data_IF_820259182027
#
_entry.id   IF_820259182027
#
_cell.length_a   1.000
_cell.length_b   1.000
_cell.length_c   1.000
_cell.angle_alpha   90.00
_cell.angle_beta   90.00
_cell.angle_gamma   90.00
#
_symmetry.space_group_name_H-M   'P 1'
#
loop_
_entity.id
_entity.type
_entity.pdbx_description
1 polymer ?
2 non-polymer ?
3 non-polymer ?
4 water ?
#
# COMPACT_ATOMS: atom_id res chain seq x y z
N UNK A 43 5.21 -17.05 21.63
CA UNK A 43 5.87 -17.97 22.55
C UNK A 43 4.83 -18.61 23.50
N UNK A 44 4.10 -19.68 23.09
CA UNK A 44 4.15 -20.44 21.84
C UNK A 44 3.13 -19.99 20.75
N UNK A 45 2.55 -18.78 20.86
CA UNK A 45 1.58 -18.26 19.90
C UNK A 45 2.15 -17.01 19.21
N UNK A 46 1.72 -16.76 17.97
CA UNK A 46 2.13 -15.58 17.19
C UNK A 46 1.05 -15.19 16.18
N UNK A 47 1.23 -14.02 15.54
CA UNK A 47 0.32 -13.48 14.54
C UNK A 47 1.11 -13.12 13.28
N UNK A 48 0.83 -13.81 12.15
CA UNK A 48 1.53 -13.59 10.87
C UNK A 48 0.57 -13.21 9.75
N UNK A 49 1.11 -12.61 8.67
CA UNK A 49 0.38 -12.18 7.48
C UNK A 49 -0.78 -11.25 7.84
N UNK A 50 -0.46 -10.20 8.58
CA UNK A 50 -1.43 -9.21 9.04
C UNK A 50 -0.91 -7.78 8.94
N UNK A 51 -1.66 -6.84 9.52
CA UNK A 51 -1.33 -5.42 9.51
C UNK A 51 -0.11 -5.08 10.38
N UNK A 52 0.03 -5.75 11.54
CA UNK A 52 1.14 -5.52 12.48
C UNK A 52 1.46 -6.81 13.24
N UNK A 53 2.37 -6.73 14.23
CA UNK A 53 2.71 -7.88 15.07
C UNK A 53 1.55 -8.24 16.02
N UNK A 54 0.59 -7.31 16.24
CA UNK A 54 -0.60 -7.50 17.08
C UNK A 54 -1.86 -7.77 16.23
N UNK A 55 -1.72 -8.37 15.03
CA UNK A 55 -2.86 -8.69 14.17
C UNK A 55 -2.47 -9.67 13.06
N UNK A 56 -3.46 -10.40 12.55
CA UNK A 56 -3.28 -11.37 11.47
C UNK A 56 -3.77 -12.76 11.82
N UNK A 57 -3.34 -13.76 11.01
CA UNK A 57 -3.74 -15.15 11.18
C UNK A 57 -3.02 -15.75 12.39
N UNK A 58 -3.76 -16.48 13.26
CA UNK A 58 -3.20 -17.09 14.47
C UNK A 58 -2.43 -18.36 14.11
N UNK A 59 -1.25 -18.56 14.74
CA UNK A 59 -0.39 -19.73 14.54
C UNK A 59 0.08 -20.24 15.89
N UNK A 60 0.16 -21.57 16.07
CA UNK A 60 0.61 -22.20 17.32
C UNK A 60 1.90 -22.99 17.07
N UNK A 61 2.85 -22.92 18.01
CA UNK A 61 4.14 -23.59 17.89
C UNK A 61 4.04 -25.06 18.28
N UNK A 62 4.70 -25.94 17.49
CA UNK A 62 4.77 -27.37 17.73
C UNK A 62 6.24 -27.79 17.67
N UNK A 63 6.53 -29.05 18.00
CA UNK A 63 7.91 -29.56 17.95
C UNK A 63 8.47 -29.60 16.52
N UNK A 64 7.61 -29.78 15.51
CA UNK A 64 8.03 -29.82 14.10
C UNK A 64 8.11 -28.41 13.50
N UNK A 65 6.97 -27.70 13.42
CA UNK A 65 6.92 -26.35 12.84
C UNK A 65 5.64 -25.61 13.26
N UNK A 66 5.56 -24.30 12.94
CA UNK A 66 4.39 -23.47 13.25
C UNK A 66 3.24 -23.81 12.27
N UNK A 67 2.06 -24.14 12.81
CA UNK A 67 0.88 -24.49 12.00
C UNK A 67 -0.25 -23.49 12.29
N UNK A 68 -1.11 -23.13 11.30
CA UNK A 68 -2.20 -22.19 11.59
C UNK A 68 -3.28 -22.76 12.50
N UNK A 69 -3.91 -21.91 13.30
CA UNK A 69 -4.98 -22.32 14.22
C UNK A 69 -6.26 -22.59 13.45
N UNK A 70 -7.14 -23.42 14.01
CA UNK A 70 -8.39 -23.81 13.37
C UNK A 70 -9.42 -22.68 13.43
N UNK A 71 -10.10 -22.43 12.31
CA UNK A 71 -11.17 -21.42 12.23
C UNK A 71 -12.29 -21.75 13.19
N UNK A 72 -12.70 -23.04 13.23
CA UNK A 72 -13.72 -23.51 14.18
C UNK A 72 -13.09 -23.61 15.56
N UNK A 73 -13.90 -23.57 16.63
CA UNK A 73 -13.44 -23.61 18.03
C UNK A 73 -12.66 -22.32 18.40
N UNK A 74 -12.92 -21.20 17.68
CA UNK A 74 -12.25 -19.92 17.91
C UNK A 74 -13.28 -18.91 18.40
N UNK A 75 -13.55 -18.93 19.70
CA UNK A 75 -14.49 -18.02 20.34
C UNK A 75 -13.75 -16.77 20.83
N UNK A 76 -14.48 -15.77 21.34
CA UNK A 76 -13.89 -14.52 21.83
C UNK A 76 -13.06 -14.69 23.12
N UNK A 77 -13.22 -15.82 23.86
CA UNK A 77 -12.43 -16.08 25.07
C UNK A 77 -10.98 -16.34 24.68
N UNK A 78 -10.76 -17.18 23.65
CA UNK A 78 -9.42 -17.52 23.14
C UNK A 78 -8.76 -16.30 22.50
N UNK A 79 -9.54 -15.41 21.87
CA UNK A 79 -9.03 -14.19 21.25
C UNK A 79 -8.43 -13.25 22.30
N UNK A 80 -9.10 -13.08 23.45
CA UNK A 80 -8.63 -12.24 24.56
C UNK A 80 -7.35 -12.82 25.15
N UNK A 81 -7.35 -14.13 25.45
CA UNK A 81 -6.20 -14.83 26.04
C UNK A 81 -4.94 -14.72 25.16
N UNK A 82 -5.08 -14.84 23.83
CA UNK A 82 -3.95 -14.73 22.90
C UNK A 82 -3.47 -13.28 22.79
N UNK A 83 -4.40 -12.31 22.64
CA UNK A 83 -4.03 -10.88 22.55
C UNK A 83 -3.32 -10.40 23.82
N UNK A 84 -3.83 -10.80 25.01
CA UNK A 84 -3.24 -10.41 26.29
C UNK A 84 -1.89 -11.08 26.55
N UNK A 85 -1.72 -12.35 26.12
CA UNK A 85 -0.45 -13.08 26.29
C UNK A 85 0.67 -12.48 25.44
N UNK A 86 0.35 -12.08 24.19
CA UNK A 86 1.31 -11.46 23.28
C UNK A 86 1.71 -10.04 23.74
N UNK A 87 0.86 -9.40 24.54
CA UNK A 87 1.10 -8.06 25.04
C UNK A 87 0.54 -7.02 24.09
N UNK A 88 -0.71 -7.25 23.63
CA UNK A 88 -1.41 -6.39 22.68
C UNK A 88 -2.76 -5.90 23.23
N UNK A 89 -2.96 -5.94 24.55
CA UNK A 89 -4.21 -5.53 25.15
C UNK A 89 -5.32 -6.53 24.89
N UNK A 90 -6.55 -6.03 24.84
CA UNK A 90 -7.73 -6.86 24.60
C UNK A 90 -7.97 -7.19 23.14
N UNK A 91 -8.99 -8.01 22.88
CA UNK A 91 -9.38 -8.43 21.53
C UNK A 91 -10.54 -7.56 21.06
N UNK A 92 -10.37 -6.85 19.92
CA UNK A 92 -11.42 -5.98 19.37
C UNK A 92 -12.41 -6.78 18.53
N UNK A 93 -11.92 -7.68 17.66
CA UNK A 93 -12.79 -8.48 16.80
C UNK A 93 -12.10 -9.78 16.35
N UNK A 94 -12.87 -10.88 16.30
CA UNK A 94 -12.41 -12.21 15.88
C UNK A 94 -13.10 -12.57 14.58
N UNK A 95 -12.33 -13.07 13.58
CA UNK A 95 -12.87 -13.45 12.26
C UNK A 95 -12.35 -14.84 11.84
N UNK A 96 -12.95 -15.40 10.79
CA UNK A 96 -12.59 -16.71 10.25
C UNK A 96 -12.43 -16.61 8.73
N UNK A 97 -11.18 -16.64 8.23
CA UNK A 97 -10.86 -16.53 6.80
C UNK A 97 -10.69 -17.91 6.16
N UNK A 98 -11.11 -18.04 4.87
CA UNK A 98 -11.00 -19.28 4.10
C UNK A 98 -9.87 -19.15 3.06
N UNK A 99 -8.94 -20.12 2.96
CA UNK A 99 -7.85 -20.00 1.97
C UNK A 99 -8.31 -20.31 0.54
N UNK A 100 -7.58 -19.84 -0.49
CA UNK A 100 -7.99 -20.14 -1.88
C UNK A 100 -7.63 -21.56 -2.31
N UNK A 122 -4.00 -35.89 8.49
CA UNK A 122 -3.14 -35.38 9.55
C UNK A 122 -3.92 -34.45 10.49
N UNK A 123 -4.49 -33.39 9.92
CA UNK A 123 -5.28 -32.41 10.66
C UNK A 123 -4.46 -31.27 11.25
N UNK A 124 -5.13 -30.12 11.48
CA UNK A 124 -4.51 -28.91 12.03
C UNK A 124 -4.83 -28.75 13.53
N UNK A 125 -3.98 -28.04 14.31
CA UNK A 125 -4.27 -27.86 15.75
C UNK A 125 -5.36 -26.82 16.04
N UNK A 126 -5.79 -26.76 17.31
CA UNK A 126 -6.82 -25.82 17.77
C UNK A 126 -6.52 -25.32 19.19
N UNK A 127 -7.13 -24.17 19.56
CA UNK A 127 -6.95 -23.54 20.88
C UNK A 127 -8.25 -23.61 21.69
N UNK A 128 -8.27 -24.46 22.73
CA UNK A 128 -9.42 -24.64 23.62
C UNK A 128 -9.16 -23.91 24.93
N UNK A 129 -10.09 -23.03 25.36
CA UNK A 129 -9.95 -22.25 26.59
C UNK A 129 -11.23 -22.32 27.43
N UNK A 130 -11.10 -22.65 28.73
CA UNK A 130 -12.23 -22.70 29.65
C UNK A 130 -12.59 -21.31 30.20
N UNK A 131 -11.69 -20.34 30.04
CA UNK A 131 -11.88 -18.95 30.45
C UNK A 131 -11.17 -17.97 29.55
N UNK A 132 -11.19 -16.68 29.91
CA UNK A 132 -10.55 -15.61 29.12
C UNK A 132 -9.13 -15.28 29.64
N UNK A 133 -8.29 -16.32 29.82
CA UNK A 133 -6.91 -16.19 30.30
C UNK A 133 -6.02 -17.22 29.61
N UNK A 134 -4.72 -16.91 29.45
CA UNK A 134 -3.78 -17.83 28.80
C UNK A 134 -3.47 -19.06 29.67
N UNK A 135 -3.47 -18.91 31.01
CA UNK A 135 -3.24 -20.04 31.93
C UNK A 135 -4.32 -21.13 31.78
N UNK A 136 -5.56 -20.73 31.43
CA UNK A 136 -6.70 -21.64 31.24
C UNK A 136 -6.79 -22.23 29.81
N UNK A 137 -5.92 -21.79 28.87
CA UNK A 137 -5.93 -22.29 27.49
C UNK A 137 -5.06 -23.55 27.35
N UNK A 138 -5.40 -24.40 26.36
CA UNK A 138 -4.68 -25.64 26.07
C UNK A 138 -4.64 -25.87 24.56
N UNK A 139 -3.50 -26.35 24.04
CA UNK A 139 -3.32 -26.63 22.61
C UNK A 139 -3.54 -28.13 22.37
N UNK A 140 -4.27 -28.49 21.30
CA UNK A 140 -4.54 -29.88 20.91
C UNK A 140 -3.82 -30.14 19.59
N UNK A 141 -3.22 -31.33 19.44
CA UNK A 141 -2.45 -31.68 18.23
C UNK A 141 -3.31 -31.80 16.97
N UNK A 142 -4.34 -32.67 16.99
CA UNK A 142 -5.20 -32.90 15.83
C UNK A 142 -6.68 -32.95 16.22
N UNK A 143 -7.43 -31.87 15.92
CA UNK A 143 -8.86 -31.79 16.19
C UNK A 143 -9.61 -30.90 15.15
N UNK A 144 -9.08 -30.80 13.92
CA UNK A 144 -9.66 -29.98 12.84
C UNK A 144 -9.13 -30.44 11.48
N UNK A 145 -9.89 -30.17 10.40
CA UNK A 145 -9.46 -30.51 9.05
C UNK A 145 -8.28 -29.60 8.66
N UNK A 146 -7.26 -30.16 7.97
CA UNK A 146 -6.07 -29.40 7.58
C UNK A 146 -6.36 -28.24 6.64
N UNK A 147 -6.80 -28.53 5.39
CA UNK A 147 -7.11 -27.47 4.43
C UNK A 147 -8.55 -26.99 4.64
N UNK A 148 -8.71 -26.15 5.65
CA UNK A 148 -9.99 -25.56 6.03
C UNK A 148 -9.85 -24.09 6.38
N UNK A 149 -10.92 -23.47 6.91
CA UNK A 149 -10.89 -22.05 7.28
C UNK A 149 -10.01 -21.82 8.53
N UNK A 150 -9.15 -20.79 8.47
CA UNK A 150 -8.21 -20.43 9.54
C UNK A 150 -8.81 -19.38 10.48
N UNK A 151 -8.15 -19.14 11.62
CA UNK A 151 -8.58 -18.15 12.62
C UNK A 151 -7.78 -16.86 12.48
N UNK A 152 -8.47 -15.70 12.48
CA UNK A 152 -7.86 -14.37 12.38
C UNK A 152 -8.34 -13.50 13.54
N UNK A 153 -7.52 -12.52 13.98
CA UNK A 153 -7.86 -11.64 15.09
C UNK A 153 -7.15 -10.29 15.00
N UNK A 154 -7.81 -9.23 15.53
CA UNK A 154 -7.29 -7.86 15.59
C UNK A 154 -7.34 -7.41 17.05
N UNK A 155 -6.17 -7.25 17.70
CA UNK A 155 -6.10 -6.83 19.10
C UNK A 155 -6.25 -5.30 19.24
N UNK A 156 -6.32 -4.81 20.49
CA UNK A 156 -6.48 -3.38 20.78
C UNK A 156 -5.25 -2.56 20.39
N UNK A 157 -4.03 -3.12 20.56
CA UNK A 157 -2.79 -2.44 20.21
C UNK A 157 -2.45 -2.52 18.70
N UNK A 158 -3.31 -3.17 17.88
CA UNK A 158 -3.08 -3.28 16.44
C UNK A 158 -3.02 -1.89 15.79
N UNK A 159 -2.02 -1.70 14.93
CA UNK A 159 -1.82 -0.45 14.18
C UNK A 159 -1.78 -0.78 12.70
N UNK A 160 -1.98 0.24 11.87
CA UNK A 160 -2.01 0.10 10.41
C UNK A 160 -1.53 1.38 9.77
N UNK A 161 -1.39 1.40 8.44
CA UNK A 161 -0.91 2.58 7.74
C UNK A 161 -1.55 2.69 6.35
N UNK A 162 -1.92 3.92 5.93
CA UNK A 162 -2.52 4.17 4.62
C UNK A 162 -2.12 5.55 4.08
N UNK A 163 -2.07 5.66 2.74
CA UNK A 163 -1.77 6.90 2.03
C UNK A 163 -3.05 7.34 1.33
N UNK A 164 -3.50 8.57 1.59
CA UNK A 164 -4.76 9.12 1.05
C UNK A 164 -4.50 10.36 0.19
N UNK A 165 -5.27 10.51 -0.90
CA UNK A 165 -5.21 11.65 -1.83
C UNK A 165 -3.82 11.87 -2.46
N UNK A 166 -3.37 10.90 -3.25
CA UNK A 166 -2.09 10.96 -3.94
C UNK A 166 -2.09 10.46 -5.38
N UNK A 167 -3.23 10.64 -6.07
CA UNK A 167 -3.40 10.25 -7.46
C UNK A 167 -3.04 8.82 -7.80
N UNK A 168 -3.37 7.89 -6.91
CA UNK A 168 -3.09 6.47 -7.08
C UNK A 168 -2.41 5.85 -5.88
N UNK A 169 -2.13 4.55 -5.98
CA UNK A 169 -1.48 3.80 -4.90
C UNK A 169 0.00 4.15 -4.73
N UNK A 170 0.58 3.74 -3.60
CA UNK A 170 1.96 3.98 -3.17
C UNK A 170 2.35 5.48 -3.07
N UNK A 171 1.38 6.38 -2.81
CA UNK A 171 1.65 7.82 -2.64
C UNK A 171 0.46 8.54 -2.01
N UNK A 172 0.74 9.59 -1.23
CA UNK A 172 -0.28 10.40 -0.56
C UNK A 172 0.05 10.79 0.87
N UNK A 173 -0.97 11.30 1.59
CA UNK A 173 -0.86 11.73 2.98
C UNK A 173 -0.69 10.52 3.89
N UNK A 174 0.37 10.50 4.72
CA UNK A 174 0.63 9.38 5.62
C UNK A 174 -0.36 9.39 6.79
N UNK A 175 -1.30 8.44 6.79
CA UNK A 175 -2.29 8.26 7.85
C UNK A 175 -2.01 6.96 8.58
N UNK A 176 -2.09 6.97 9.92
CA UNK A 176 -1.82 5.81 10.78
C UNK A 176 -3.05 5.52 11.65
N UNK A 177 -3.26 4.23 12.00
CA UNK A 177 -4.39 3.78 12.83
C UNK A 177 -3.87 3.50 14.25
N UNK A 178 -4.49 4.11 15.27
CA UNK A 178 -4.12 3.90 16.67
C UNK A 178 -5.37 3.93 17.55
N UNK A 179 -5.72 2.78 18.15
CA UNK A 179 -6.87 2.63 19.04
C UNK A 179 -8.20 2.96 18.33
N UNK A 180 -8.36 2.43 17.12
CA UNK A 180 -9.55 2.62 16.31
C UNK A 180 -9.79 4.05 15.83
N UNK A 181 -8.71 4.78 15.53
CA UNK A 181 -8.79 6.16 15.04
C UNK A 181 -7.70 6.44 14.02
N UNK A 182 -8.09 6.78 12.77
CA UNK A 182 -7.12 7.11 11.71
C UNK A 182 -6.63 8.54 11.91
N UNK A 183 -5.34 8.70 12.22
CA UNK A 183 -4.72 10.00 12.45
C UNK A 183 -3.51 10.26 11.57
N UNK A 184 -3.17 11.54 11.38
CA UNK A 184 -2.06 11.98 10.52
C UNK A 184 -0.74 12.15 11.28
N UNK A 185 0.36 12.37 10.53
CA UNK A 185 1.72 12.55 11.04
C UNK A 185 2.22 13.96 10.64
N UNK A 186 2.90 14.68 11.55
CA UNK A 186 3.41 16.03 11.30
C UNK A 186 4.66 16.01 10.42
N UNK A 187 4.87 17.11 9.65
CA UNK A 187 6.03 17.27 8.76
C UNK A 187 7.31 17.69 9.50
N UNK A 188 7.22 18.09 10.79
CA UNK A 188 8.38 18.50 11.58
C UNK A 188 9.28 17.27 11.78
N UNK A 189 10.57 17.38 11.40
CA UNK A 189 11.59 16.31 11.46
C UNK A 189 11.24 15.13 10.50
N UNK A 190 10.49 15.40 9.43
CA UNK A 190 10.10 14.40 8.43
C UNK A 190 11.13 14.41 7.31
N UNK A 191 11.80 13.26 7.07
CA UNK A 191 12.85 13.12 6.05
C UNK A 191 12.76 11.76 5.33
N UNK A 192 13.70 11.49 4.41
CA UNK A 192 13.74 10.23 3.65
C UNK A 192 13.92 8.98 4.53
N UNK A 193 14.53 9.13 5.72
CA UNK A 193 14.73 8.01 6.65
C UNK A 193 13.36 7.56 7.20
N UNK A 194 12.45 8.51 7.45
CA UNK A 194 11.10 8.22 7.94
C UNK A 194 10.24 7.65 6.80
N UNK A 195 10.38 8.21 5.59
CA UNK A 195 9.65 7.76 4.40
C UNK A 195 10.04 6.34 3.97
N UNK A 196 11.32 5.95 4.12
CA UNK A 196 11.79 4.62 3.74
C UNK A 196 11.11 3.52 4.56
N UNK A 197 10.83 3.80 5.85
CA UNK A 197 10.12 2.87 6.75
C UNK A 197 8.67 2.69 6.27
N UNK A 198 8.03 3.78 5.81
CA UNK A 198 6.65 3.76 5.31
C UNK A 198 6.54 2.94 4.03
N UNK A 199 7.43 3.14 3.05
CA UNK A 199 7.37 2.43 1.77
C UNK A 199 7.64 0.91 1.88
N UNK A 200 8.53 0.47 2.79
CA UNK A 200 8.83 -0.97 2.92
C UNK A 200 7.69 -1.80 3.53
N UNK A 201 7.02 -1.28 4.58
CA UNK A 201 5.93 -1.99 5.26
C UNK A 201 4.68 -2.15 4.40
N UNK A 202 4.46 -1.23 3.45
CA UNK A 202 3.31 -1.25 2.54
C UNK A 202 3.57 -2.12 1.31
N UNK A 203 4.84 -2.26 0.92
CA UNK A 203 5.22 -3.03 -0.25
C UNK A 203 5.28 -2.17 -1.50
N UNK A 204 5.94 -1.00 -1.38
CA UNK A 204 6.12 -0.04 -2.47
C UNK A 204 7.62 0.24 -2.72
N UNK A 205 8.49 -0.67 -2.29
CA UNK A 205 9.94 -0.54 -2.47
C UNK A 205 10.57 0.53 -1.59
N UNK A 206 11.31 1.46 -2.22
CA UNK A 206 12.04 2.54 -1.52
C UNK A 206 11.31 3.88 -1.61
N UNK A 207 11.77 4.87 -0.82
CA UNK A 207 11.19 6.22 -0.77
C UNK A 207 11.90 7.17 -1.74
N UNK A 208 11.11 7.85 -2.60
CA UNK A 208 11.63 8.80 -3.58
C UNK A 208 11.70 10.19 -2.96
N UNK A 209 10.59 10.65 -2.36
CA UNK A 209 10.49 11.99 -1.79
C UNK A 209 9.66 12.01 -0.50
N UNK A 210 10.21 12.65 0.55
CA UNK A 210 9.53 12.81 1.84
C UNK A 210 8.90 14.21 1.85
N UNK A 211 7.65 14.29 1.37
CA UNK A 211 6.94 15.56 1.18
C UNK A 211 6.45 16.22 2.47
N UNK A 212 6.47 17.58 2.55
CA UNK A 212 5.93 18.26 3.72
C UNK A 212 4.43 18.51 3.57
N UNK A 213 3.85 19.32 4.46
CA UNK A 213 2.42 19.64 4.43
C UNK A 213 1.99 20.48 3.24
N UNK A 214 0.68 20.39 2.91
CA UNK A 214 0.01 21.09 1.81
C UNK A 214 0.39 20.61 0.39
N UNK A 215 1.20 19.53 0.23
CA UNK A 215 1.50 19.00 -1.10
C UNK A 215 0.26 18.21 -1.54
N UNK A 216 -0.22 17.34 -0.64
CA UNK A 216 -1.45 16.58 -0.81
C UNK A 216 -2.51 17.29 0.03
N UNK A 217 -3.75 16.81 -0.01
CA UNK A 217 -4.84 17.42 0.78
C UNK A 217 -4.58 17.17 2.27
N UNK A 218 -4.75 18.18 3.16
CA UNK A 218 -4.51 17.92 4.60
C UNK A 218 -5.60 17.04 5.20
N UNK A 219 -5.21 16.23 6.17
CA UNK A 219 -6.11 15.29 6.84
C UNK A 219 -7.02 15.93 7.86
N UNK A 220 -7.82 15.08 8.52
CA UNK A 220 -8.78 15.47 9.56
C UNK A 220 -8.67 14.53 10.76
N UNK A 221 -9.34 14.88 11.84
CA UNK A 221 -9.35 14.08 13.06
C UNK A 221 -8.10 14.25 13.90
N UNK A 222 -7.59 13.19 14.55
CA UNK A 222 -6.41 13.34 15.40
C UNK A 222 -5.09 13.39 14.65
N UNK A 223 -4.03 13.83 15.36
CA UNK A 223 -2.66 13.88 14.86
C UNK A 223 -1.89 12.96 15.81
N UNK A 224 -1.57 11.74 15.36
CA UNK A 224 -0.88 10.76 16.20
C UNK A 224 0.59 11.07 16.47
N UNK A 225 1.26 11.83 15.59
CA UNK A 225 2.68 12.15 15.77
C UNK A 225 3.02 13.60 15.43
N UNK A 226 3.60 14.34 16.40
CA UNK A 226 4.08 15.72 16.19
C UNK A 226 5.55 15.72 15.76
N UNK A 227 6.28 14.60 15.98
CA UNK A 227 7.68 14.47 15.60
C UNK A 227 8.02 12.98 15.43
N UNK A 228 8.73 12.62 14.34
CA UNK A 228 9.13 11.24 14.03
C UNK A 228 10.62 11.25 13.71
N UNK A 229 11.39 10.25 14.22
CA UNK A 229 12.83 10.17 13.98
C UNK A 229 13.29 8.72 13.78
N UNK A 230 12.96 8.14 12.62
CA UNK A 230 13.35 6.77 12.29
C UNK A 230 14.82 6.71 11.94
N UNK A 231 15.49 5.60 12.33
CA UNK A 231 16.89 5.38 11.98
C UNK A 231 16.99 4.92 10.51
N UNK A 232 15.97 4.18 10.04
CA UNK A 232 15.89 3.66 8.68
C UNK A 232 15.61 2.18 8.62
N UNK A 233 16.12 1.41 9.61
CA UNK A 233 15.97 -0.04 9.67
C UNK A 233 14.69 -0.54 10.38
N UNK A 234 13.80 0.36 10.88
CA UNK A 234 12.57 -0.08 11.57
C UNK A 234 11.60 -0.78 10.61
N UNK A 235 10.92 -1.82 11.11
CA UNK A 235 9.94 -2.59 10.33
C UNK A 235 8.65 -1.80 10.14
N UNK A 236 8.22 -1.03 11.16
CA UNK A 236 7.00 -0.21 11.11
C UNK A 236 7.29 1.22 11.56
N UNK A 237 6.40 2.15 11.19
CA UNK A 237 6.52 3.58 11.56
C UNK A 237 6.30 3.77 13.06
N UNK A 238 5.38 2.99 13.66
CA UNK A 238 5.08 3.05 15.10
C UNK A 238 6.26 2.58 15.98
N UNK A 239 7.16 1.74 15.44
CA UNK A 239 8.35 1.29 16.19
C UNK A 239 9.38 2.41 16.34
N UNK A 240 9.35 3.45 15.46
CA UNK A 240 10.31 4.57 15.52
C UNK A 240 10.09 5.42 16.76
N UNK A 241 11.15 6.04 17.30
CA UNK A 241 10.96 6.97 18.44
C UNK A 241 10.36 8.28 17.93
N UNK A 242 9.43 8.83 18.70
CA UNK A 242 8.76 10.08 18.34
C UNK A 242 8.05 10.75 19.50
N UNK A 243 7.18 11.72 19.19
CA UNK A 243 6.39 12.46 20.17
C UNK A 243 4.91 12.36 19.80
N UNK A 244 3.99 12.20 20.77
CA UNK A 244 2.56 12.11 20.41
C UNK A 244 1.93 13.47 20.06
N UNK A 245 0.61 13.47 19.85
CA UNK A 245 -0.13 14.68 19.56
C UNK A 245 -0.31 15.58 20.77
N UNK A 246 0.59 16.57 20.94
CA UNK A 246 0.56 17.53 22.05
C UNK A 246 0.11 18.95 21.60
N UNK A 247 -0.73 19.04 20.54
CA UNK A 247 -1.25 20.30 19.98
C UNK A 247 -0.15 21.27 19.50
N UNK A 248 1.05 20.74 19.15
CA UNK A 248 2.16 21.54 18.66
C UNK A 248 2.03 21.70 17.15
N UNK A 249 1.75 20.60 16.44
CA UNK A 249 1.51 20.59 14.99
C UNK A 249 0.02 20.67 14.75
N UNK A 250 -0.34 20.93 13.49
CA UNK A 250 -1.72 21.01 13.05
C UNK A 250 -1.91 20.27 11.74
N UNK A 251 -3.15 20.25 11.20
CA UNK A 251 -3.41 19.56 9.94
C UNK A 251 -2.76 20.24 8.72
N UNK A 252 -2.35 21.52 8.85
CA UNK A 252 -1.62 22.25 7.81
C UNK A 252 -0.28 21.55 7.52
N UNK A 253 0.33 20.94 8.57
CA UNK A 253 1.63 20.26 8.51
C UNK A 253 1.54 18.73 8.32
N UNK A 254 0.43 18.18 7.75
CA UNK A 254 0.29 16.73 7.57
C UNK A 254 1.27 16.18 6.51
N UNK A 255 2.27 15.40 6.96
CA UNK A 255 3.31 14.82 6.12
C UNK A 255 2.77 13.83 5.07
N UNK A 256 3.52 13.73 3.98
CA UNK A 256 3.21 12.85 2.84
C UNK A 256 4.43 12.07 2.39
N UNK A 257 4.25 11.22 1.38
CA UNK A 257 5.34 10.39 0.84
C UNK A 257 5.07 9.97 -0.61
N UNK A 258 6.15 9.73 -1.37
CA UNK A 258 6.11 9.24 -2.75
C UNK A 258 7.07 8.05 -2.79
N UNK A 259 6.56 6.84 -2.99
CA UNK A 259 7.37 5.62 -3.03
C UNK A 259 7.78 5.28 -4.47
N UNK A 260 8.72 4.34 -4.61
CA UNK A 260 9.27 3.91 -5.91
C UNK A 260 8.22 3.28 -6.85
N UNK A 261 7.28 2.48 -6.31
CA UNK A 261 6.27 1.80 -7.12
C UNK A 261 5.08 2.69 -7.56
N UNK A 262 5.01 3.97 -7.14
CA UNK A 262 3.92 4.87 -7.55
C UNK A 262 4.06 5.24 -9.04
N UNK A 263 2.92 5.43 -9.72
CA UNK A 263 2.88 5.81 -11.14
C UNK A 263 2.01 7.04 -11.36
N UNK A 264 2.61 8.14 -11.85
CA UNK A 264 1.93 9.40 -12.17
C UNK A 264 2.20 9.71 -13.64
N UNK A 265 1.20 10.21 -14.39
CA UNK A 265 1.33 10.49 -15.82
C UNK A 265 1.13 11.96 -16.18
N UNK A 266 1.64 12.34 -17.36
CA UNK A 266 1.52 13.69 -17.93
C UNK A 266 1.80 13.65 -19.43
N UNK A 267 1.48 14.75 -20.14
CA UNK A 267 1.72 14.85 -21.59
C UNK A 267 2.46 16.15 -21.90
N UNK A 268 3.78 16.05 -22.15
CA UNK A 268 4.65 17.18 -22.45
C UNK A 268 5.00 17.25 -23.94
N UNK A 269 5.23 18.47 -24.44
CA UNK A 269 5.60 18.71 -25.83
C UNK A 269 4.53 19.36 -26.67
N UNK A 270 3.26 18.99 -26.43
CA UNK A 270 2.13 19.51 -27.18
C UNK A 270 1.71 20.93 -26.81
N UNK A 271 0.53 21.33 -27.30
CA UNK A 271 -0.03 22.67 -27.06
C UNK A 271 -0.48 22.88 -25.62
N UNK A 272 -1.09 21.85 -25.00
CA UNK A 272 -1.59 21.95 -23.62
C UNK A 272 -1.42 20.60 -22.86
N UNK A 273 -1.94 20.53 -21.62
CA UNK A 273 -1.82 19.36 -20.74
C UNK A 273 -2.34 18.02 -21.30
N UNK A 274 -3.28 18.00 -22.28
CA UNK A 274 -3.84 16.77 -22.87
C UNK A 274 -3.34 16.56 -24.31
N UNK A 275 -2.03 16.73 -24.54
CA UNK A 275 -1.41 16.55 -25.86
C UNK A 275 0.12 16.49 -25.72
N UNK A 276 0.76 15.53 -26.39
CA UNK A 276 2.21 15.38 -26.38
C UNK A 276 2.74 13.99 -26.11
N UNK A 277 4.02 13.92 -25.67
CA UNK A 277 4.71 12.66 -25.38
C UNK A 277 4.18 12.05 -24.08
N UNK A 278 3.92 10.74 -24.09
CA UNK A 278 3.39 10.04 -22.92
C UNK A 278 4.54 9.77 -21.95
N UNK A 279 4.55 10.50 -20.81
CA UNK A 279 5.57 10.35 -19.78
C UNK A 279 4.97 9.67 -18.55
N UNK A 280 5.78 8.87 -17.82
CA UNK A 280 5.34 8.19 -16.60
C UNK A 280 6.43 8.25 -15.53
N UNK A 281 6.06 8.65 -14.29
CA UNK A 281 6.99 8.76 -13.17
C UNK A 281 6.96 7.47 -12.34
N UNK A 282 7.85 6.52 -12.69
CA UNK A 282 7.98 5.22 -12.01
C UNK A 282 9.42 5.05 -11.54
N UNK A 283 9.62 4.49 -10.33
CA UNK A 283 10.94 4.30 -9.71
C UNK A 283 11.66 5.63 -9.45
N UNK A 284 10.89 6.67 -9.12
CA UNK A 284 11.39 8.00 -8.83
C UNK A 284 12.06 8.74 -9.98
N UNK A 285 11.74 8.37 -11.24
CA UNK A 285 12.30 9.01 -12.43
C UNK A 285 11.27 9.02 -13.56
N UNK A 286 11.29 10.07 -14.40
CA UNK A 286 10.37 10.16 -15.54
C UNK A 286 10.84 9.19 -16.63
N UNK A 287 9.88 8.49 -17.26
CA UNK A 287 10.13 7.48 -18.28
C UNK A 287 9.20 7.65 -19.47
N UNK A 288 9.59 7.11 -20.63
CA UNK A 288 8.81 7.15 -21.87
C UNK A 288 7.98 5.86 -21.99
N UNK A 289 7.01 5.85 -22.93
CA UNK A 289 6.15 4.69 -23.19
C UNK A 289 6.48 4.14 -24.59
N UNK A 290 6.53 2.81 -24.73
CA UNK A 290 6.86 2.15 -26.00
C UNK A 290 5.71 2.23 -26.99
N UNK A 291 5.98 2.68 -28.23
CA UNK A 291 4.95 2.81 -29.27
C UNK A 291 4.61 1.48 -29.97
N UNK A 292 5.34 0.38 -29.66
CA UNK A 292 5.08 -0.94 -30.26
C UNK A 292 3.69 -1.45 -29.87
N UNK A 293 3.39 -1.43 -28.55
CA UNK A 293 2.09 -1.85 -28.02
C UNK A 293 1.35 -0.60 -27.49
N UNK A 294 1.09 0.36 -28.41
CA UNK A 294 0.37 1.60 -28.11
C UNK A 294 -0.72 1.79 -29.17
N UNK A 295 -1.87 1.13 -28.95
CA UNK A 295 -3.03 1.13 -29.84
C UNK A 295 -4.18 1.91 -29.18
N UNK A 296 -5.33 2.16 -29.85
CA UNK A 296 -6.40 2.94 -29.21
C UNK A 296 -6.85 2.48 -27.83
N UNK A 297 -6.75 1.17 -27.54
CA UNK A 297 -7.09 0.59 -26.23
C UNK A 297 -6.25 1.23 -25.10
N UNK A 298 -4.94 1.42 -25.33
CA UNK A 298 -4.04 2.04 -24.35
C UNK A 298 -4.30 3.55 -24.27
N UNK A 299 -4.48 4.21 -25.43
CA UNK A 299 -4.72 5.65 -25.51
C UNK A 299 -6.06 6.08 -24.88
N UNK A 300 -7.10 5.22 -24.98
CA UNK A 300 -8.42 5.49 -24.41
C UNK A 300 -8.34 5.57 -22.87
N UNK A 301 -7.54 4.68 -22.26
CA UNK A 301 -7.34 4.63 -20.81
C UNK A 301 -6.55 5.86 -20.33
N UNK A 302 -5.54 6.29 -21.10
CA UNK A 302 -4.70 7.44 -20.74
C UNK A 302 -5.48 8.76 -20.76
N UNK A 303 -6.11 9.12 -21.89
CA UNK A 303 -6.88 10.37 -21.99
C UNK A 303 -8.05 10.42 -20.99
N UNK A 304 -8.65 9.25 -20.66
CA UNK A 304 -9.75 9.16 -19.69
C UNK A 304 -9.25 9.40 -18.26
N UNK A 305 -8.10 8.81 -17.88
CA UNK A 305 -7.54 8.98 -16.53
C UNK A 305 -7.12 10.42 -16.25
N UNK A 306 -6.50 11.09 -17.25
CA UNK A 306 -6.10 12.50 -17.11
C UNK A 306 -7.30 13.45 -17.14
N UNK A 307 -8.40 13.02 -17.78
CA UNK A 307 -9.64 13.80 -17.84
C UNK A 307 -9.69 14.75 -19.02
N UNK A 308 -9.46 14.21 -20.24
CA UNK A 308 -9.51 14.98 -21.48
C UNK A 308 -10.33 14.26 -22.57
N UNK A 309 -11.30 13.45 -22.14
CA UNK A 309 -12.18 12.72 -23.04
C UNK A 309 -11.51 11.52 -23.70
N UNK A 310 -12.02 11.13 -24.89
CA UNK A 310 -11.48 9.99 -25.64
C UNK A 310 -10.22 10.37 -26.44
N UNK A 311 -9.53 9.35 -26.98
CA UNK A 311 -8.32 9.55 -27.79
C UNK A 311 -8.71 9.81 -29.24
N UNK A 312 -7.99 10.73 -29.91
CA UNK A 312 -8.25 11.11 -31.31
C UNK A 312 -7.18 10.55 -32.24
N UNK A 313 -5.89 10.88 -31.99
CA UNK A 313 -4.78 10.46 -32.83
C UNK A 313 -3.56 10.03 -31.98
N UNK A 314 -2.71 9.16 -32.55
CA UNK A 314 -1.47 8.68 -31.93
C UNK A 314 -0.31 9.04 -32.90
N UNK A 315 0.25 10.26 -32.83
CA UNK A 315 1.31 10.64 -33.79
C UNK A 315 2.62 9.87 -33.66
N UNK A 316 3.51 10.03 -34.66
CA UNK A 316 4.81 9.35 -34.68
C UNK A 316 5.70 9.91 -33.57
N UNK A 317 6.30 9.02 -32.81
CA UNK A 317 7.15 9.38 -31.68
C UNK A 317 8.56 9.76 -32.03
N UNK A 318 9.25 10.35 -31.04
CA UNK A 318 10.66 10.74 -31.13
C UNK A 318 11.46 9.63 -30.45
N UNK A 319 12.80 9.59 -30.55
CA UNK A 319 13.55 8.54 -29.83
C UNK A 319 13.42 8.65 -28.32
N UNK A 320 13.60 7.52 -27.60
CA UNK A 320 13.50 7.49 -26.14
C UNK A 320 14.61 8.35 -25.52
N UNK A 321 14.23 9.49 -24.89
CA UNK A 321 15.17 10.46 -24.33
C UNK A 321 15.01 10.70 -22.80
N UNK A 322 14.49 9.71 -22.04
CA UNK A 322 14.32 9.83 -20.59
C UNK A 322 15.04 8.65 -19.88
N UNK A 323 14.87 8.50 -18.55
CA UNK A 323 15.55 7.46 -17.76
C UNK A 323 15.26 6.02 -18.19
N UNK A 324 14.00 5.69 -18.43
CA UNK A 324 13.61 4.33 -18.82
C UNK A 324 12.47 4.25 -19.82
N UNK A 325 12.04 3.01 -20.10
CA UNK A 325 10.97 2.70 -21.05
C UNK A 325 9.89 1.86 -20.37
N UNK A 326 8.61 2.13 -20.67
CA UNK A 326 7.46 1.45 -20.07
C UNK A 326 6.61 0.78 -21.15
N UNK A 327 6.11 -0.44 -20.87
CA UNK A 327 5.26 -1.23 -21.76
C UNK A 327 3.86 -1.33 -21.16
N UNK A 328 2.80 -1.31 -21.99
CA UNK A 328 1.41 -1.40 -21.53
C UNK A 328 0.56 -2.26 -22.47
N UNK A 329 -0.44 -2.96 -21.90
CA UNK A 329 -1.37 -3.82 -22.63
C UNK A 329 -2.74 -3.83 -21.94
N UNK A 330 -3.58 -2.82 -22.27
CA UNK A 330 -4.91 -2.65 -21.70
C UNK A 330 -5.98 -3.31 -22.58
N UNK A 331 -7.17 -3.56 -21.99
CA UNK A 331 -8.33 -4.10 -22.70
C UNK A 331 -9.26 -2.97 -23.20
N UNK A 332 -9.15 -1.77 -22.60
CA UNK A 332 -9.93 -0.60 -22.98
C UNK A 332 -10.79 -0.03 -21.87
N UNK A 333 -11.29 -0.88 -20.96
CA UNK A 333 -12.18 -0.47 -19.87
C UNK A 333 -11.47 -0.13 -18.54
N UNK A 334 -10.12 -0.06 -18.50
CA UNK A 334 -9.40 0.28 -17.25
C UNK A 334 -9.57 1.75 -16.88
N UNK A 335 -9.53 2.04 -15.58
CA UNK A 335 -9.65 3.40 -15.05
C UNK A 335 -8.31 4.14 -15.15
N UNK A 336 -7.18 3.41 -15.10
CA UNK A 336 -5.83 3.99 -15.20
C UNK A 336 -4.85 2.97 -15.79
N UNK A 337 -3.72 3.46 -16.34
CA UNK A 337 -2.71 2.60 -16.96
C UNK A 337 -2.01 1.63 -16.00
N UNK A 338 -1.95 1.95 -14.69
CA UNK A 338 -1.35 1.04 -13.70
C UNK A 338 -2.16 -0.25 -13.50
N UNK A 339 -3.48 -0.21 -13.76
CA UNK A 339 -4.36 -1.39 -13.65
C UNK A 339 -4.14 -2.38 -14.80
N UNK A 340 -3.55 -1.95 -15.93
CA UNK A 340 -3.26 -2.81 -17.09
C UNK A 340 -2.07 -3.73 -16.81
N UNK A 341 -1.74 -4.59 -17.79
CA UNK A 341 -0.56 -5.47 -17.70
C UNK A 341 0.64 -4.66 -18.19
N UNK A 342 1.70 -4.54 -17.37
CA UNK A 342 2.89 -3.74 -17.70
C UNK A 342 4.21 -4.42 -17.30
N UNK A 343 5.28 -4.04 -18.02
CA UNK A 343 6.65 -4.54 -17.80
C UNK A 343 7.60 -3.33 -17.95
N UNK A 344 8.41 -3.04 -16.91
CA UNK A 344 9.33 -1.90 -16.92
C UNK A 344 10.75 -2.33 -17.34
N UNK A 345 11.33 -1.62 -18.33
CA UNK A 345 12.68 -1.86 -18.86
C UNK A 345 12.88 -3.31 -19.34
N UNK A 346 12.14 -3.70 -20.39
CA UNK A 346 12.22 -5.02 -21.01
C UNK A 346 12.85 -4.85 -22.39
N UNK A 347 14.09 -5.31 -22.57
CA UNK A 347 14.81 -5.19 -23.83
C UNK A 347 14.19 -6.01 -24.97
N UNK A 348 13.49 -7.11 -24.64
CA UNK A 348 12.84 -7.96 -25.66
C UNK A 348 11.61 -7.26 -26.25
N UNK A 349 10.79 -6.63 -25.39
CA UNK A 349 9.58 -5.93 -25.82
C UNK A 349 9.87 -4.55 -26.43
N UNK A 350 10.84 -3.81 -25.85
CA UNK A 350 11.20 -2.46 -26.31
C UNK A 350 12.69 -2.37 -26.70
N UNK A 351 12.96 -2.14 -28.00
CA UNK A 351 14.31 -2.02 -28.54
C UNK A 351 14.34 -1.04 -29.72
N UNK A 352 13.60 -1.36 -30.80
CA UNK A 352 13.50 -0.51 -31.99
C UNK A 352 12.28 0.46 -31.90
N UNK A 353 11.56 0.48 -30.75
CA UNK A 353 10.40 1.35 -30.56
C UNK A 353 10.81 2.81 -30.33
N UNK A 354 9.82 3.71 -30.38
CA UNK A 354 9.97 5.15 -30.18
C UNK A 354 9.08 5.60 -29.01
N UNK A 355 9.29 6.82 -28.52
CA UNK A 355 8.51 7.37 -27.40
C UNK A 355 7.08 7.69 -27.84
N UNK A 356 6.11 6.85 -27.40
CA UNK A 356 4.69 6.97 -27.76
C UNK A 356 4.08 8.34 -27.47
N UNK A 357 3.14 8.78 -28.33
CA UNK A 357 2.44 10.06 -28.23
C UNK A 357 0.93 9.85 -28.30
N UNK A 358 0.17 10.91 -28.00
CA UNK A 358 -1.30 10.85 -28.05
C UNK A 358 -1.91 12.26 -28.09
N UNK A 359 -3.03 12.40 -28.80
CA UNK A 359 -3.82 13.63 -28.94
C UNK A 359 -5.22 13.31 -28.46
N UNK A 360 -5.68 13.95 -27.37
CA UNK A 360 -7.02 13.72 -26.80
C UNK A 360 -8.03 14.72 -27.37
N UNK A 361 -9.32 14.57 -27.01
CA UNK A 361 -10.41 15.42 -27.52
C UNK A 361 -10.45 16.84 -26.98
N UNK A 362 -10.24 17.02 -25.66
CA UNK A 362 -10.32 18.34 -25.01
C UNK A 362 -9.17 19.32 -25.33
N UNK A 363 -8.11 18.90 -26.04
CA UNK A 363 -6.98 19.77 -26.36
C UNK A 363 -7.34 20.90 -27.34
N UNK A 364 -6.57 22.00 -27.30
CA UNK A 364 -6.75 23.13 -28.21
C UNK A 364 -6.30 22.75 -29.64
N UNK A 365 -5.38 21.80 -29.75
CA UNK A 365 -4.89 21.28 -31.02
C UNK A 365 -5.94 20.58 -31.86
N UNK A 366 -7.00 20.03 -31.21
CA UNK A 366 -8.12 19.36 -31.88
C UNK A 366 -9.41 20.14 -31.57
#
# INVERSE_FOLDING_TARGET
MWLFFGITGLLTAALSGHPSPAPPDQLNTSSAESELWEPGERLPVRLTNGSSSCSGTVEVRLEASWEPACGALWDSRAAEAVCRALGCGGAEAASQLAPPTPELPPPPAAGNTSVAANATLAGAPALLCSGAEWRLCEVVEHACRSDGRRARVTCAENRALRLVDGGGACAGRVEMLEHGEWGSVCDDTWDLEDAHVVCRQLGCGWAVQALPGLHFTPGRGPIHRDQVNCSGAEAYLWDCPGLPGQHYCGHKEDAGVVCSEHQSWRLTGGADRCEGQVEVHFRGVWNTVCDSEWYPSEAKVLCQSLGCGTAVERPKGLPHSLSGRMYYSCNGEELTLSNCSWRFNNSNLCSQSLAARVLCSASRGHHHHHH
#
